data_IF_522321336961
#
_entry.id   IF_522321336961
#
_cell.length_a   1.000
_cell.length_b   1.000
_cell.length_c   1.000
_cell.angle_alpha   90.00
_cell.angle_beta   90.00
_cell.angle_gamma   90.00
#
_symmetry.space_group_name_H-M   'P 1'
#
loop_
_entity.id
_entity.type
_entity.pdbx_description
1 polymer ?
#
# COMPACT_ATOMS: atom_id res chain seq x y z
N UNK A 1 9.70 27.59 -6.74
CA UNK A 1 8.01 26.95 -7.40
C UNK A 1 7.84 25.42 -6.13
N UNK A 2 6.83 26.24 -5.31
CA UNK A 2 6.32 25.21 -4.21
C UNK A 2 6.14 23.85 -4.95
N UNK A 3 6.43 22.93 -4.21
CA UNK A 3 6.40 21.80 -4.70
C UNK A 3 5.29 21.06 -3.66
N UNK A 4 4.29 21.70 -4.01
CA UNK A 4 2.74 21.00 -2.91
C UNK A 4 3.05 19.92 -2.98
N UNK A 5 2.95 19.05 -1.94
CA UNK A 5 3.17 17.16 -2.50
C UNK A 5 1.32 17.42 -2.27
N UNK A 6 1.02 17.03 -3.56
CA UNK A 6 -0.74 16.17 -4.00
C UNK A 6 -1.00 14.53 -3.19
N UNK A 7 -1.31 14.58 -2.17
CA UNK A 7 -1.53 13.37 -1.62
C UNK A 7 -2.83 12.61 -2.09
N UNK A 8 -2.87 11.80 -2.78
CA UNK A 8 -4.23 10.88 -3.13
C UNK A 8 -4.53 9.99 -2.31
N UNK A 9 -5.65 8.84 -1.84
CA UNK A 9 -6.32 8.41 -1.11
C UNK A 9 -7.06 7.01 -1.50
N UNK A 10 -6.16 6.11 -2.20
CA UNK A 10 -7.14 4.92 -2.78
C UNK A 10 -7.68 3.78 -1.81
N UNK A 11 -9.13 3.69 -1.71
CA UNK A 11 -9.49 2.79 -0.65
C UNK A 11 -10.89 2.28 -1.79
N UNK A 12 -11.21 1.36 -1.92
CA UNK A 12 -12.31 0.00 -2.67
C UNK A 12 -12.59 -1.01 -1.35
N UNK A 13 -13.51 -1.90 -2.16
CA UNK A 13 -14.32 -2.91 -1.48
C UNK A 13 -13.28 -4.12 -1.48
N UNK A 14 -13.16 -4.57 -2.90
CA UNK A 14 -12.36 -6.21 -3.22
C UNK A 14 -11.19 -5.63 -4.01
N UNK A 15 -10.25 -7.05 -3.45
CA UNK A 15 -8.85 -6.95 -3.88
C UNK A 15 -8.39 -6.76 -5.52
N UNK A 16 -9.25 -8.18 -6.00
CA UNK A 16 -8.94 -7.47 -7.55
C UNK A 16 -9.63 -6.87 -8.57
N UNK A 17 -10.11 -6.44 -8.12
CA UNK A 17 -10.74 -4.97 -8.95
C UNK A 17 -9.68 -4.02 -8.43
N UNK A 18 -9.08 -3.26 -7.78
CA UNK A 18 -8.75 -2.59 -7.13
C UNK A 18 -7.45 -2.33 -7.96
N UNK A 19 -6.69 -3.34 -7.57
CA UNK A 19 -5.37 -4.05 -7.87
C UNK A 19 -5.48 -3.52 -9.59
N UNK A 20 -6.59 -3.89 -10.47
CA UNK A 20 -6.49 -3.25 -11.95
C UNK A 20 -6.76 -2.11 -11.82
N UNK A 21 -7.65 -1.63 -11.36
CA UNK A 21 -7.85 -0.18 -11.35
C UNK A 21 -6.66 0.97 -11.05
N UNK A 22 -5.92 0.27 -9.91
CA UNK A 22 -4.37 1.38 -9.61
C UNK A 22 -3.38 0.92 -10.92
N UNK A 23 -3.08 -0.28 -11.30
CA UNK A 23 -2.40 -0.90 -12.68
C UNK A 23 -3.30 0.28 -14.02
N UNK A 24 -4.37 0.16 -13.50
CA UNK A 24 -4.92 0.89 -15.38
C UNK A 24 -4.30 2.36 -15.34
N UNK A 25 -4.53 3.13 -14.52
CA UNK A 25 -5.41 4.85 -14.02
C UNK A 25 -4.30 5.54 -13.16
N UNK A 26 -3.54 4.60 -12.60
CA UNK A 26 -3.38 5.36 -11.61
C UNK A 26 -1.77 6.29 -12.47
N UNK A 27 -1.13 6.06 -13.32
CA UNK A 27 -0.53 6.34 -13.90
C UNK A 27 -1.10 8.14 -14.92
N UNK A 28 -1.85 7.54 -15.10
CA UNK A 28 -2.38 8.70 -15.94
C UNK A 28 -3.18 9.83 -15.36
N UNK A 29 -3.73 9.20 -13.89
CA UNK A 29 -4.00 10.48 -12.71
C UNK A 29 -2.63 11.27 -12.25
N UNK A 30 -1.50 10.34 -11.89
CA UNK A 30 0.06 10.76 -11.53
C UNK A 30 0.30 11.76 -12.45
N UNK A 31 0.18 11.56 -13.87
CA UNK A 31 0.90 12.69 -14.92
C UNK A 31 -0.81 14.34 -14.66
N UNK A 32 -1.76 13.50 -14.88
CA UNK A 32 -2.40 14.81 -15.03
C UNK A 32 -2.75 15.52 -14.07
N UNK A 33 -2.92 15.44 -12.63
CA UNK A 33 -2.50 15.70 -11.42
C UNK A 33 -1.37 16.16 -10.82
N UNK A 34 -0.13 16.21 -11.66
CA UNK A 34 1.48 16.03 -11.04
C UNK A 34 1.62 15.49 -9.66
N UNK A 35 1.20 14.67 -9.25
CA UNK A 35 1.33 13.84 -8.20
C UNK A 35 2.72 13.29 -7.91
N UNK A 36 3.25 13.98 -6.76
CA UNK A 36 4.62 13.57 -6.15
C UNK A 36 4.56 12.14 -5.59
N UNK A 37 3.72 12.18 -4.90
CA UNK A 37 3.95 11.11 -3.36
C UNK A 37 2.30 10.18 -3.56
N UNK A 38 2.10 9.18 -3.82
CA UNK A 38 0.86 8.25 -3.34
C UNK A 38 0.72 7.61 -2.48
N UNK A 39 0.01 7.25 -1.50
CA UNK A 39 -0.34 6.91 -0.21
C UNK A 39 -1.29 5.59 -0.62
N UNK A 40 -1.15 4.56 -0.49
CA UNK A 40 -2.66 4.02 -0.58
C UNK A 40 -3.02 2.48 0.70
N UNK A 41 -4.00 2.30 0.87
CA UNK A 41 -4.25 1.54 2.02
C UNK A 41 -4.46 0.07 1.32
N UNK A 42 -3.62 -0.60 1.42
CA UNK A 42 -3.70 -1.83 0.78
C UNK A 42 -3.43 -3.25 2.05
N UNK A 43 -4.32 -2.94 2.72
CA UNK A 43 -4.63 -4.33 4.73
C UNK A 43 -5.41 -5.37 3.45
N UNK A 44 -6.39 -5.18 2.57
CA UNK A 44 -7.09 -6.10 1.42
C UNK A 44 -6.11 -6.69 0.01
N UNK A 45 -5.02 -6.23 -0.09
CA UNK A 45 -4.55 -6.61 -0.98
C UNK A 45 -4.33 -7.63 -1.47
N UNK A 46 -4.01 -8.70 -1.20
CA UNK A 46 -3.99 -9.92 -1.45
C UNK A 46 -5.40 -10.70 -0.87
N UNK A 47 -6.26 -11.70 -1.68
CA UNK A 47 -7.03 -12.22 -1.58
C UNK A 47 -8.44 -11.80 -0.74
N UNK A 48 -7.96 -10.51 -0.14
CA UNK A 48 -9.06 -10.32 0.38
C UNK A 48 -8.48 -9.34 1.88
N UNK A 49 -7.29 -10.20 2.21
CA UNK A 49 -6.93 -10.07 3.58
C UNK A 49 -4.88 -9.53 3.23
N UNK A 50 -4.25 -9.26 4.58
CA UNK A 50 -2.80 -8.93 4.03
C UNK A 50 -2.68 -8.66 2.48
N UNK A 51 -1.20 -8.74 2.21
CA UNK A 51 0.20 -8.69 1.53
C UNK A 51 0.97 -9.39 0.96
N UNK A 52 0.84 -9.77 -0.37
CA UNK A 52 2.01 -10.77 -0.51
C UNK A 52 3.28 -10.30 -0.53
N UNK A 53 4.25 -10.65 -0.80
CA UNK A 53 5.46 -10.03 -1.95
C UNK A 53 5.13 -9.72 -3.33
N UNK A 54 4.91 -10.56 -3.82
CA UNK A 54 3.95 -10.36 -5.34
C UNK A 54 3.17 -9.38 -5.89
N UNK A 55 2.29 -8.80 -4.93
CA UNK A 55 1.38 -8.06 -4.96
C UNK A 55 1.99 -6.44 -4.05
N UNK A 56 3.21 -6.26 -3.42
CA UNK A 56 3.47 -5.70 -2.77
C UNK A 56 4.30 -4.94 -4.13
N UNK A 57 5.38 -5.76 -4.71
CA UNK A 57 6.04 -4.84 -5.93
C UNK A 57 4.83 -4.81 -6.87
N UNK A 58 4.11 -5.21 -7.24
CA UNK A 58 3.02 -4.70 -8.05
C UNK A 58 2.41 -3.01 -7.93
N UNK A 59 1.99 -3.19 -6.82
CA UNK A 59 1.58 -1.64 -6.17
C UNK A 59 2.92 -0.78 -6.81
N UNK A 60 4.15 -0.81 -5.90
CA UNK A 60 5.48 -0.21 -6.57
C UNK A 60 5.45 0.01 -7.78
N UNK A 61 5.42 -1.20 -8.63
CA UNK A 61 5.69 -0.75 -9.96
C UNK A 61 4.65 -0.67 -10.37
N UNK A 62 3.57 -0.08 -10.00
CA UNK A 62 2.20 1.18 -10.46
C UNK A 62 2.22 2.48 -9.99
N UNK A 63 3.19 2.38 -9.03
CA UNK A 63 3.61 3.95 -9.35
C UNK A 63 3.02 4.24 -7.33
N UNK A 64 2.53 3.38 -6.67
CA UNK A 64 2.50 3.69 -4.68
C UNK A 64 3.69 3.48 -4.42
N UNK A 65 4.05 4.48 -3.84
CA UNK A 65 5.02 5.05 -2.66
C UNK A 65 4.87 4.94 -1.70
N UNK A 66 4.02 4.99 -0.72
CA UNK A 66 4.18 4.63 0.81
C UNK A 66 2.27 3.50 1.06
N UNK A 67 2.79 2.63 1.28
CA UNK A 67 1.41 1.61 1.72
C UNK A 67 0.99 1.91 3.06
N UNK A 68 -0.14 2.08 3.32
CA UNK A 68 -0.72 1.84 5.14
C UNK A 68 -1.64 0.63 4.67
N UNK A 69 -2.04 0.28 6.13
CA UNK A 69 -2.53 -0.94 6.00
C UNK A 69 -3.13 -0.91 7.63
N UNK A 70 -3.91 -1.95 7.80
CA UNK A 70 -5.08 -1.95 8.83
C UNK A 70 -4.73 -3.13 9.70
N UNK A 71 -6.14 -3.57 10.28
CA UNK A 71 -6.70 -4.66 11.32
C UNK A 71 -6.15 -5.62 10.69
N UNK A 72 -6.44 -6.33 8.93
CA UNK A 72 -5.62 -7.80 8.57
C UNK A 72 -4.59 -7.85 7.69
N UNK A 73 -3.47 -6.74 8.41
CA UNK A 73 -2.36 -6.97 7.61
C UNK A 73 -1.31 -8.38 7.85
N UNK A 74 -1.93 -8.86 9.56
CA UNK A 74 -1.27 -10.28 9.54
C UNK A 74 -2.24 -11.35 9.61
N UNK A 75 -3.12 -10.99 8.96
CA UNK A 75 -3.90 -12.34 8.43
C UNK A 75 -3.35 -13.46 7.39
N UNK A 76 -2.58 -12.62 6.63
CA UNK A 76 -1.33 -13.63 5.53
C UNK A 76 -0.26 -13.69 6.20
N UNK A 77 -0.23 -15.75 6.10
CA UNK A 77 1.57 -15.70 7.06
C UNK A 77 2.33 -15.43 6.16
N UNK A 78 2.67 -15.34 5.17
CA UNK A 78 3.24 -14.43 3.99
C UNK A 78 3.52 -13.20 4.09
N UNK A 79 2.67 -12.37 5.06
CA UNK A 79 2.88 -10.68 5.08
C UNK A 79 3.57 -10.64 6.15
N UNK A 80 2.91 -11.88 7.14
CA UNK A 80 4.18 -11.48 8.78
C UNK A 80 5.59 -12.01 8.25
N UNK A 81 5.80 -13.14 7.28
CA UNK A 81 7.38 -13.26 7.20
C UNK A 81 7.83 -11.94 6.49
N UNK A 82 7.69 -10.98 5.90
CA UNK A 82 7.84 -10.70 4.72
C UNK A 82 8.26 -8.91 5.23
N UNK A 83 6.94 -9.21 6.01
CA UNK A 83 6.85 -7.20 5.87
C UNK A 83 7.96 -6.19 6.65
N UNK A 84 8.64 -7.05 7.51
CA UNK A 84 10.21 -6.54 7.62
C UNK A 84 11.08 -6.02 6.64
N UNK A 85 11.18 -6.50 5.58
CA UNK A 85 11.63 -6.16 4.33
C UNK A 85 11.09 -5.27 3.47
N UNK A 86 9.65 -4.49 4.11
CA UNK A 86 9.27 -3.73 3.19
C UNK A 86 9.53 -2.20 3.92
N UNK A 87 10.03 -1.50 2.85
CA UNK A 87 10.64 -0.56 3.71
C UNK A 87 9.58 0.46 3.85
N UNK A 88 8.42 0.21 2.98
CA UNK A 88 7.60 1.76 2.80
C UNK A 88 6.12 0.87 3.31
N UNK A 89 5.48 0.03 3.81
CA UNK A 89 4.68 -0.77 3.92
C UNK A 89 4.77 -0.84 5.85
N UNK A 90 3.47 0.08 5.61
CA UNK A 90 3.15 0.36 7.38
C UNK A 90 2.08 -0.20 8.08
N UNK A 91 2.30 -0.80 9.29
CA UNK A 91 1.24 -1.07 9.93
C UNK A 91 0.85 -0.46 10.85
N UNK A 92 -0.63 -0.69 11.41
CA UNK A 92 -0.78 0.36 12.57
C UNK A 92 -0.15 0.58 13.41
N UNK A 93 0.21 1.68 14.00
CA UNK A 93 1.37 2.14 14.61
C UNK A 93 0.91 1.23 16.73
N UNK A 94 -0.53 1.37 16.69
CA UNK A 94 -0.73 0.95 18.17
C UNK A 94 -1.21 -0.49 18.20
N UNK A 95 -0.28 -1.17 16.94
CA UNK A 95 -0.82 -2.36 16.93
C UNK A 95 0.12 -2.94 18.34
N UNK A 96 0.48 -4.22 18.45
CA UNK A 96 1.10 -5.20 19.64
C UNK A 96 2.50 -5.03 19.14
N UNK A 97 3.35 -4.58 19.95
CA UNK A 97 4.75 -3.95 20.06
C UNK A 97 5.90 -5.62 19.15
N UNK A 98 5.11 -6.53 19.66
CA UNK A 98 5.90 -7.67 18.94
C UNK A 98 5.55 -8.11 17.85
N UNK A 99 4.53 -7.57 16.96
CA UNK A 99 3.97 -7.78 15.77
C UNK A 99 4.94 -7.09 14.53
N UNK A 100 5.48 -8.25 13.82
CA UNK A 100 6.39 -7.44 12.90
C UNK A 100 6.26 -6.14 11.75
N UNK A 101 7.02 -5.78 11.24
CA UNK A 101 6.96 -4.36 10.52
C UNK A 101 6.82 -2.77 11.32
N UNK A 102 7.11 -1.65 10.03
CA UNK A 102 7.16 -0.54 10.97
C UNK A 102 5.43 0.17 11.35
N UNK A 103 6.07 1.10 11.96
CA UNK A 103 4.30 2.00 12.19
C UNK A 103 4.34 3.04 11.47
N UNK A 104 5.77 3.84 10.92
CA UNK A 104 6.10 5.32 10.62
C UNK A 104 7.42 4.65 9.68
N UNK A 105 7.27 5.85 8.54
CA UNK A 105 8.50 6.27 7.83
C UNK A 105 9.55 7.65 8.12
#
# INVERSE_FOLDING_TARGET
KDKEAKIDRVATKEAKSRRKIIKNHLGEIKKQYQIDLVIANVENATHGKGMSGEHYQKLKTYGVDIMTSGNHIFHLAETQKDIDQFTDLLRPLNSNPFHPGKGTI
#
